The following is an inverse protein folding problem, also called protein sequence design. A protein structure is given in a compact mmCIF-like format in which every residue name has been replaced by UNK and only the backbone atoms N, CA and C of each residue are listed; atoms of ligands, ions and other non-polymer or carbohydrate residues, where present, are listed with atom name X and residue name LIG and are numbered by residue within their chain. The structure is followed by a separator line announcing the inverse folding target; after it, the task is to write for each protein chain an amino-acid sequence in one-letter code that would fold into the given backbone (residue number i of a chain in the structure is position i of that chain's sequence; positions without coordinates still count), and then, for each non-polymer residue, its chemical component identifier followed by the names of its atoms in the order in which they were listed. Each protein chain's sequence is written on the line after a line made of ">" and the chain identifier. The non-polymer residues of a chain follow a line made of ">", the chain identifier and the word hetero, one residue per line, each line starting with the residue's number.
data_IF_167984312341
#
_entry.id   IF_167984312341
#
_cell.length_a   1.000
_cell.length_b   1.000
_cell.length_c   1.000
_cell.angle_alpha   90.00
_cell.angle_beta   90.00
_cell.angle_gamma   90.00
#
_symmetry.space_group_name_H-M   'P 1'
#
loop_
_entity.id
_entity.type
_entity.pdbx_description
1 polymer ?
#
# COMPACT_ATOMS: atom_id res chain seq x y z
N UNK A 1 7.88 -6.73 21.73
CA UNK A 1 7.51 -6.92 19.93
C UNK A 1 5.96 -6.67 20.05
N UNK A 2 5.00 -6.03 20.93
CA UNK A 2 4.15 -5.51 20.82
C UNK A 2 3.20 -4.18 19.91
N UNK A 3 4.40 -3.80 19.18
CA UNK A 3 3.79 -2.62 18.30
C UNK A 3 4.03 -3.08 16.90
N UNK A 4 4.23 -4.36 16.43
CA UNK A 4 4.05 -4.73 14.90
C UNK A 4 2.81 -4.66 14.33
N UNK A 5 1.75 -3.97 14.42
CA UNK A 5 0.86 -4.53 14.29
C UNK A 5 0.22 -3.20 12.85
N UNK A 6 -0.27 -3.49 11.38
CA UNK A 6 -0.57 -2.83 10.62
C UNK A 6 -1.66 -1.43 11.34
N UNK A 7 -2.51 -1.62 12.25
CA UNK A 7 -3.24 -0.86 12.81
C UNK A 7 -2.48 0.44 13.74
N UNK A 8 -1.79 -0.19 14.52
CA UNK A 8 -0.55 0.72 14.66
C UNK A 8 0.03 1.57 14.33
N UNK A 9 0.66 1.26 13.14
CA UNK A 9 1.60 1.62 11.90
C UNK A 9 0.61 2.94 11.01
N UNK A 10 -0.65 2.33 10.61
CA UNK A 10 -1.19 3.33 10.44
C UNK A 10 -1.61 4.58 11.21
N UNK A 11 -1.82 4.47 12.36
CA UNK A 11 -1.87 5.49 12.69
C UNK A 11 -0.74 6.83 13.19
N UNK A 12 0.22 5.82 13.46
CA UNK A 12 1.41 6.71 13.72
C UNK A 12 1.86 7.37 12.64
N UNK A 13 1.38 7.32 11.19
CA UNK A 13 1.66 8.06 10.16
C UNK A 13 0.08 9.07 9.69
N UNK A 14 -0.61 8.29 10.23
CA UNK A 14 -2.26 9.26 10.19
C UNK A 14 -2.03 10.69 10.54
N UNK A 15 -1.24 10.81 11.80
CA UNK A 15 -0.97 12.12 12.75
C UNK A 15 -0.58 12.85 11.80
N UNK A 16 0.57 12.39 10.97
CA UNK A 16 1.55 13.42 9.85
C UNK A 16 1.04 13.51 8.56
N UNK A 17 -0.32 13.08 8.32
CA UNK A 17 -0.97 13.55 6.93
C UNK A 17 -1.15 15.03 5.98
N UNK A 18 -1.28 16.06 7.99
CA UNK A 18 -1.14 17.42 7.27
C UNK A 18 0.44 18.17 7.08
N UNK A 19 1.60 17.51 7.76
CA UNK A 19 2.95 17.84 7.75
C UNK A 19 3.18 18.38 5.95
N UNK A 20 3.77 19.15 5.70
CA UNK A 20 4.25 19.33 4.85
C UNK A 20 5.23 18.98 3.83
N UNK A 21 6.15 18.21 4.59
CA UNK A 21 6.97 17.16 4.42
C UNK A 21 6.74 15.18 3.81
N UNK A 22 5.12 15.70 4.34
CA UNK A 22 4.60 13.94 4.04
C UNK A 22 3.58 13.87 2.84
N UNK A 23 3.61 12.89 2.23
CA UNK A 23 2.91 12.96 1.29
C UNK A 23 1.90 11.60 1.65
N UNK A 24 0.92 11.03 1.97
CA UNK A 24 0.00 10.08 2.11
C UNK A 24 -0.59 9.52 0.94
N UNK A 25 -0.57 8.92 0.23
CA UNK A 25 -1.24 7.74 -0.78
C UNK A 25 -1.72 6.76 -0.57
N UNK A 26 -2.98 6.10 -1.34
CA UNK A 26 -3.76 5.12 -1.06
C UNK A 26 -2.93 4.28 -2.13
N UNK A 27 -2.46 2.68 -1.88
CA UNK A 27 -2.70 1.57 -3.01
C UNK A 27 -3.57 1.35 -4.36
N UNK A 28 -4.95 1.96 -3.69
CA UNK A 28 -6.16 1.69 -4.35
C UNK A 28 -6.44 3.20 -5.36
N UNK A 29 -6.02 4.10 -5.34
CA UNK A 29 -5.54 5.57 -5.36
C UNK A 29 -4.74 5.28 -6.87
N UNK A 30 -3.57 4.67 -6.65
CA UNK A 30 -2.66 4.15 -7.50
C UNK A 30 -3.36 3.16 -8.44
N UNK A 31 -3.76 2.10 -8.23
CA UNK A 31 -5.00 1.10 -8.89
C UNK A 31 -5.98 2.01 -10.23
N UNK A 32 -6.68 2.88 -9.72
CA UNK A 32 -7.71 3.93 -10.25
C UNK A 32 -7.27 4.72 -11.07
N UNK A 33 -6.21 5.19 -10.90
CA UNK A 33 -5.53 6.47 -11.85
C UNK A 33 -4.12 6.52 -11.70
N UNK A 34 -3.73 5.63 -12.05
CA UNK A 34 -1.75 5.82 -11.67
C UNK A 34 -0.98 6.96 -12.04
N UNK A 35 -1.21 7.68 -13.18
CA UNK A 35 -0.68 9.06 -13.76
C UNK A 35 -0.81 10.02 -13.02
N UNK A 36 -2.41 10.19 -12.15
CA UNK A 36 -2.29 11.07 -11.12
C UNK A 36 -1.97 11.33 -10.00
N UNK A 37 -1.44 10.07 -9.45
CA UNK A 37 -0.75 9.61 -8.27
C UNK A 37 0.69 10.02 -8.80
N UNK A 38 1.01 9.47 -9.77
CA UNK A 38 3.08 10.07 -9.95
C UNK A 38 2.97 11.77 -10.23
N UNK A 39 1.95 12.39 -11.08
CA UNK A 39 2.30 13.46 -11.12
C UNK A 39 2.19 14.06 -9.77
N UNK A 40 1.22 13.64 -8.66
CA UNK A 40 1.34 14.45 -7.17
C UNK A 40 2.62 14.20 -6.50
N UNK A 41 3.84 12.98 -6.48
CA UNK A 41 4.24 12.53 -6.75
C UNK A 41 5.30 13.28 -6.80
N UNK A 42 5.45 13.59 -8.34
CA UNK A 42 6.54 14.28 -8.55
C UNK A 42 6.42 15.88 -8.61
N UNK A 43 5.61 16.58 -8.36
CA UNK A 43 5.10 17.90 -7.93
C UNK A 43 5.70 18.12 -6.30
N UNK A 44 5.12 16.84 -5.48
CA UNK A 44 5.99 17.02 -4.23
C UNK A 44 6.92 16.69 -4.18
N UNK A 45 8.43 16.00 -4.84
CA UNK A 45 9.46 15.76 -4.67
C UNK A 45 10.28 17.24 -5.50
N UNK A 46 9.20 18.02 -6.56
CA UNK A 46 9.92 18.88 -7.08
C UNK A 46 10.22 18.29 -8.41
N UNK A 47 10.10 17.63 -9.43
CA UNK A 47 10.23 17.21 -10.13
C UNK A 47 9.10 17.57 -11.51
N UNK A 48 9.72 18.40 -12.52
CA UNK A 48 8.65 18.80 -13.43
C UNK A 48 9.08 18.23 -14.48
N UNK A 49 9.92 17.30 -14.79
CA UNK A 49 10.27 16.30 -16.23
C UNK A 49 9.26 15.63 -17.28
N UNK A 50 8.69 16.26 -17.95
CA UNK A 50 7.46 15.62 -18.62
C UNK A 50 8.08 14.16 -18.98
N UNK A 51 9.33 13.64 -19.43
CA UNK A 51 9.53 12.48 -19.83
C UNK A 51 10.00 11.73 -18.42
N UNK A 52 10.45 12.16 -17.80
CA UNK A 52 10.73 11.56 -16.34
C UNK A 52 9.86 10.99 -15.89
N UNK A 53 8.51 11.75 -15.94
CA UNK A 53 7.18 11.75 -15.17
C UNK A 53 6.69 10.46 -16.43
N UNK A 54 6.48 10.55 -17.18
CA UNK A 54 5.69 9.41 -18.47
C UNK A 54 6.47 7.96 -17.96
N UNK A 55 8.35 8.51 -18.12
CA UNK A 55 8.52 7.11 -17.89
C UNK A 55 8.15 6.28 -16.42
N UNK A 56 8.34 6.89 -15.19
CA UNK A 56 7.81 6.35 -14.13
C UNK A 56 6.16 5.78 -13.44
N UNK A 57 5.48 6.39 -15.31
CA UNK A 57 3.64 5.57 -15.61
C UNK A 57 4.32 4.56 -15.74
N UNK A 58 5.08 4.51 -16.96
CA UNK A 58 4.79 3.48 -17.24
C UNK A 58 5.95 2.21 -16.86
N UNK A 59 6.91 2.89 -16.31
CA UNK A 59 7.23 1.58 -15.48
C UNK A 59 7.00 0.96 -14.40
N UNK A 60 6.13 1.85 -13.73
CA UNK A 60 4.91 1.49 -12.81
C UNK A 60 3.79 0.60 -12.82
N UNK A 61 3.92 0.00 -14.65
CA UNK A 61 2.38 -0.22 -14.27
C UNK A 61 2.94 -1.77 -14.02
N UNK A 62 2.04 -2.38 -13.61
CA UNK A 62 2.17 -3.99 -13.27
C UNK A 62 2.40 -5.05 -14.42
N UNK A 63 1.72 -4.61 -15.17
CA UNK A 63 2.37 -5.12 -17.14
C UNK A 63 3.68 -5.41 -17.38
N UNK A 64 4.56 -4.27 -17.02
CA UNK A 64 6.20 -3.28 -16.86
C UNK A 64 7.12 -4.24 -15.88
N UNK A 65 6.17 -4.01 -14.61
CA UNK A 65 6.68 -4.79 -13.70
C UNK A 65 6.65 -6.07 -13.74
N UNK A 66 6.23 -7.16 -14.23
CA UNK A 66 5.92 -8.61 -14.40
C UNK A 66 6.79 -9.49 -15.35
N UNK A 67 6.85 -8.63 -16.50
CA UNK A 67 7.85 -8.42 -18.00
C UNK A 67 9.48 -8.25 -17.13
N UNK A 68 9.35 -7.28 -16.16
CA UNK A 68 10.94 -7.05 -15.57
C UNK A 68 10.80 -7.71 -14.00
N UNK A 69 10.14 -9.01 -13.74
CA UNK A 69 10.07 -9.72 -12.59
C UNK A 69 11.79 -10.05 -12.12
N UNK A 70 12.79 -9.90 -12.91
CA UNK A 70 14.24 -10.13 -12.37
C UNK A 70 14.74 -9.26 -12.01
N UNK A 71 14.07 -8.02 -11.97
CA UNK A 71 14.96 -7.02 -10.95
C UNK A 71 14.03 -6.91 -9.44
N UNK A 72 13.04 -7.66 -9.09
CA UNK A 72 12.65 -8.08 -7.84
C UNK A 72 12.96 -9.58 -7.68
N UNK A 73 14.45 -10.01 -7.29
CA UNK A 73 14.73 -11.22 -6.90
C UNK A 73 14.17 -11.58 -5.85
N UNK A 74 13.40 -12.76 -5.71
CA UNK A 74 12.68 -13.53 -4.25
C UNK A 74 14.20 -13.86 -3.46
N UNK A 75 15.06 -14.76 -4.66
CA UNK A 75 15.92 -15.65 -3.78
C UNK A 75 17.04 -15.39 -2.88
N UNK A 76 17.50 -13.84 -2.42
CA UNK A 76 18.02 -13.82 -1.11
C UNK A 76 17.33 -13.68 0.21
N UNK A 77 15.99 -13.50 -0.22
CA UNK A 77 14.84 -13.42 0.67
C UNK A 77 14.42 -15.13 1.67
N UNK A 78 14.20 -16.16 -0.44
CA UNK A 78 13.62 -16.62 0.13
C UNK A 78 15.52 -18.22 1.22
N UNK A 79 16.26 -17.60 0.61
CA UNK A 79 17.44 -18.32 0.55
C UNK A 79 17.51 -18.28 2.76
N UNK A 80 17.42 -16.98 2.88
CA UNK A 80 17.45 -17.14 4.54
C UNK A 80 16.26 -17.57 5.37
N UNK A 81 14.71 -17.04 5.05
CA UNK A 81 13.62 -17.43 5.54
C UNK A 81 13.56 -18.61 5.24
N UNK A 82 13.49 -19.81 4.15
CA UNK A 82 12.58 -20.33 3.99
C UNK A 82 12.89 -22.15 4.75
N UNK A 83 14.31 -22.10 5.47
CA UNK A 83 14.70 -22.96 6.28
C UNK A 83 13.82 -22.55 7.54
N UNK A 84 14.15 -21.34 8.26
CA UNK A 84 13.37 -20.98 9.51
C UNK A 84 11.84 -20.84 9.42
N UNK A 85 11.25 -20.95 8.50
CA UNK A 85 9.95 -20.84 8.30
C UNK A 85 9.32 -22.10 7.34
N UNK A 86 10.25 -23.34 7.53
CA UNK A 86 9.68 -24.70 6.89
C UNK A 86 9.23 -24.99 5.82
N UNK A 87 9.41 -24.15 4.82
CA UNK A 87 9.26 -23.70 3.51
C UNK A 87 10.53 -24.46 2.83
N UNK A 88 10.37 -25.21 1.49
CA UNK A 88 11.21 -26.03 0.41
C UNK A 88 11.99 -24.48 0.09
N UNK A 89 13.51 -25.24 0.23
CA UNK A 89 14.39 -24.79 -0.32
C UNK A 89 14.24 -23.58 -1.70
N UNK A 90 13.65 -24.74 -2.62
CA UNK A 90 13.65 -24.40 -4.17
C UNK A 90 12.35 -23.34 -4.12
N UNK A 91 11.24 -23.39 -2.84
CA UNK A 91 10.50 -21.94 -3.23
C UNK A 91 10.53 -20.69 -3.27
N UNK A 92 10.70 -20.20 -4.41
CA UNK A 92 10.78 -18.59 -4.61
C UNK A 92 9.73 -17.99 -4.65
N UNK A 93 9.91 -16.92 -3.81
CA UNK A 93 8.02 -16.10 -3.63
C UNK A 93 8.53 -15.41 -5.20
N UNK A 94 7.42 -15.43 -5.90
CA UNK A 94 6.79 -13.92 -7.08
C UNK A 94 6.79 -12.79 -5.94
N UNK A 95 7.64 -11.56 -6.22
CA UNK A 95 7.46 -10.03 -5.86
C UNK A 95 6.25 -9.34 -6.58
N UNK A 96 6.14 -9.44 -7.27
CA UNK A 96 4.92 -9.13 -8.24
C UNK A 96 3.94 -10.20 -8.64
N UNK A 97 3.00 -10.18 -8.70
CA UNK A 97 1.97 -11.13 -8.44
C UNK A 97 0.75 -10.80 -9.10
N UNK A 98 -0.63 -10.66 -7.96
CA UNK A 98 -1.97 -10.13 -8.69
C UNK A 98 -2.38 -8.26 -8.54
N UNK A 99 -1.47 -8.12 -8.21
CA UNK A 99 -1.81 -6.23 -7.95
C UNK A 99 -3.14 -5.82 -7.82
N UNK A 100 -4.16 -6.96 -6.84
CA UNK A 100 -5.25 -6.52 -6.77
C UNK A 100 -5.25 -6.10 -5.23
N UNK A 101 -6.13 -4.70 -4.99
CA UNK A 101 -6.14 -4.75 -3.91
C UNK A 101 -7.29 -5.36 -2.88
N UNK A 102 -8.53 -6.51 -3.82
CA UNK A 102 -9.38 -6.66 -3.16
C UNK A 102 -9.15 -8.43 -2.87
N UNK A 103 -8.19 -9.29 -3.66
CA UNK A 103 -8.05 -10.36 -3.56
C UNK A 103 -7.69 -10.85 -2.37
N UNK A 104 -6.49 -10.41 -1.47
CA UNK A 104 -6.58 -10.88 0.16
C UNK A 104 -7.57 -10.67 0.95
N UNK A 105 -8.74 -10.04 0.74
CA UNK A 105 -10.17 -10.00 1.70
C UNK A 105 -10.86 -10.93 1.04
N UNK A 106 -10.74 -11.30 -0.73
CA UNK A 106 -11.57 -12.32 -1.23
C UNK A 106 -11.44 -13.39 -0.84
N UNK A 107 -10.39 -14.21 -0.53
CA UNK A 107 -9.66 -15.40 -0.37
C UNK A 107 -9.71 -15.46 1.72
N UNK A 108 -9.93 -14.66 2.24
CA UNK A 108 -10.32 -14.38 4.05
C UNK A 108 -11.44 -15.34 4.20
N UNK A 109 -12.24 -15.86 5.54
CA UNK A 109 -13.61 -16.06 5.69
C UNK A 109 -13.64 -15.07 6.37
N UNK A 110 -14.77 -15.37 6.51
CA UNK A 110 -16.04 -14.66 7.24
C UNK A 110 -15.23 -14.05 8.67
N UNK A 111 -15.23 -15.11 9.68
CA UNK A 111 -14.68 -14.53 10.85
C UNK A 111 -13.22 -14.55 10.88
N UNK A 112 -12.54 -13.92 10.16
CA UNK A 112 -11.50 -13.54 9.95
C UNK A 112 -11.21 -12.17 9.56
N UNK A 113 -12.89 -11.85 8.63
CA UNK A 113 -13.05 -10.50 8.34
C UNK A 113 -13.53 -10.01 10.00
N UNK A 114 -14.70 -10.06 10.48
CA UNK A 114 -15.19 -10.02 11.76
C UNK A 114 -14.13 -9.93 12.43
N UNK A 115 -12.97 -10.41 12.65
CA UNK A 115 -11.88 -10.69 13.64
C UNK A 115 -11.13 -8.83 13.28
N UNK A 116 -10.60 -8.70 12.07
CA UNK A 116 -9.89 -7.70 11.60
C UNK A 116 -10.63 -6.32 11.62
N UNK A 117 -12.06 -6.35 11.48
CA UNK A 117 -12.79 -5.16 11.65
C UNK A 117 -13.43 -4.72 13.07
N UNK A 118 -13.47 -6.01 14.20
CA UNK A 118 -13.59 -5.59 15.47
C UNK A 118 -11.52 -4.96 15.82
N UNK A 119 -10.87 -5.04 15.78
CA UNK A 119 -9.51 -4.62 15.37
C UNK A 119 -9.39 -3.66 15.10
N UNK A 120 -10.03 -3.21 14.05
CA UNK A 120 -10.27 -1.81 13.04
C UNK A 120 -10.43 -0.72 14.09
N UNK A 121 -12.24 -1.11 14.73
CA UNK A 121 -13.29 -0.13 15.52
C UNK A 121 -11.87 0.04 16.90
N UNK A 122 -11.44 -1.38 17.73
CA UNK A 122 -10.97 -0.96 19.09
C UNK A 122 -10.03 0.15 18.95
N UNK A 123 -8.88 -0.21 17.70
CA UNK A 123 -7.79 0.40 17.27
C UNK A 123 -7.70 2.38 16.89
N UNK A 124 -8.18 1.82 15.42
CA UNK A 124 -8.28 3.31 14.45
C UNK A 124 -9.70 3.58 14.54
N UNK A 125 -10.83 3.23 15.04
CA UNK A 125 -11.88 3.74 14.92
C UNK A 125 -12.04 4.90 16.65
N UNK A 126 -11.32 4.03 17.59
CA UNK A 126 -11.23 4.81 18.88
C UNK A 126 -9.81 6.06 18.84
N UNK A 127 -9.79 6.40 18.01
CA UNK A 127 -8.49 7.54 17.46
C UNK A 127 -8.98 8.83 16.09
N UNK A 128 -9.74 8.34 15.57
CA UNK A 128 -9.87 8.48 13.98
C UNK A 128 -11.17 8.75 13.94
N UNK A 129 -12.24 8.11 14.69
CA UNK A 129 -13.70 8.22 14.46
C UNK A 129 -14.44 7.25 13.14
N UNK A 130 -13.41 7.07 12.35
CA UNK A 130 -14.00 6.33 11.30
C UNK A 130 -14.24 4.74 11.32
N UNK A 131 -15.52 4.25 10.88
CA UNK A 131 -15.95 3.22 10.93
C UNK A 131 -15.04 1.59 10.09
N UNK A 132 -14.89 2.21 9.53
CA UNK A 132 -13.67 1.33 8.05
C UNK A 132 -12.67 1.94 7.61
N UNK A 133 -12.30 1.04 6.91
CA UNK A 133 -10.65 1.80 5.82
C UNK A 133 -11.78 2.53 4.81
N UNK A 134 -12.60 2.46 4.31
CA UNK A 134 -13.08 2.88 2.88
C UNK A 134 -13.82 4.32 3.13
N UNK A 135 -14.32 4.21 4.53
CA UNK A 135 -14.55 5.37 5.38
C UNK A 135 -13.23 6.57 5.59
N UNK A 136 -12.35 6.18 6.12
CA UNK A 136 -10.84 7.03 6.02
C UNK A 136 -10.29 7.28 5.05
N UNK A 137 -10.35 6.55 4.00
CA UNK A 137 -9.93 6.99 2.97
C UNK A 137 -10.78 7.89 1.69
N UNK A 138 -12.12 7.53 1.88
CA UNK A 138 -13.18 8.82 1.34
C UNK A 138 -12.98 9.77 2.14
N UNK A 139 -12.86 10.06 3.25
CA UNK A 139 -12.53 11.24 3.91
C UNK A 139 -11.12 12.00 3.76
N UNK A 140 -10.14 11.22 3.64
CA UNK A 140 -9.04 12.13 3.03
C UNK A 140 -9.04 12.63 1.46
N UNK A 141 -9.74 11.90 1.13
CA UNK A 141 -10.17 11.89 -0.58
C UNK A 141 -10.95 13.55 -0.49
N UNK A 142 -11.60 13.83 0.17
CA UNK A 142 -12.66 14.79 0.53
C UNK A 142 -11.99 16.35 1.04
N UNK A 143 -10.83 16.02 2.20
CA UNK A 143 -10.62 16.58 2.89
C UNK A 143 -8.90 17.34 1.94
N UNK A 144 -8.61 16.91 0.56
CA UNK A 144 -7.16 17.04 0.15
C UNK A 144 -8.14 17.61 -1.46
N UNK A 145 -9.20 17.34 -1.76
CA UNK A 145 -10.02 18.48 -2.70
C UNK A 145 -10.08 19.21 -2.31
N UNK A 146 -10.75 19.50 -1.26
CA UNK A 146 -11.00 21.11 -0.80
C UNK A 146 -9.56 22.03 -0.18
N UNK A 147 -8.91 21.52 -0.63
CA UNK A 147 -7.52 22.33 0.22
C UNK A 147 -6.80 22.80 -1.02
N UNK A 148 -7.54 22.02 -2.63
CA UNK A 148 -6.69 22.63 -4.00
C UNK A 148 -7.72 23.84 -4.52
#
# INVERSE_FOLDING_TARGET
>A
MENASYFVHLLSWWEHRNDSNVLSVFFEDMKDDLESVVRMIAAFIGIQDEERIKNAVRMSFLEFMRENKGKFPGVRYARYRNKACGVPDNAVPSKVVTGSATKGRELMDDKTKEIIQAKWLEVVGKQTGFQDYNELRSAFKKEKKNCC
#
